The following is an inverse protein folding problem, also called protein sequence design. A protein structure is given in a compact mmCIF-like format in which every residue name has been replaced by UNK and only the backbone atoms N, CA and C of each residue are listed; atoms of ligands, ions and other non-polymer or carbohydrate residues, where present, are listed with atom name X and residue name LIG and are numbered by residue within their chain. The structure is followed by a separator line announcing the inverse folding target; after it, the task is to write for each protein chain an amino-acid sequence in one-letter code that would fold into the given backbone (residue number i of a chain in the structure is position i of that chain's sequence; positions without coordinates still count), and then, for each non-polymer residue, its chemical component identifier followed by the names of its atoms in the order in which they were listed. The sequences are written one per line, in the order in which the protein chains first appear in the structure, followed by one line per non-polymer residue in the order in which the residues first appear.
data_IF_201477009122
#
_entry.id   IF_201477009122
#
_cell.length_a   1.000
_cell.length_b   1.000
_cell.length_c   1.000
_cell.angle_alpha   90.00
_cell.angle_beta   90.00
_cell.angle_gamma   90.00
#
_symmetry.space_group_name_H-M   'P 1'
#
loop_
_entity.id
_entity.type
_entity.pdbx_description
1 polymer ?
#
# COMPACT_ATOMS: atom_id res chain seq x y z
N UNK A 1 34.16 4.36 -1.66
CA UNK A 1 33.71 2.86 -0.96
C UNK A 1 31.79 3.56 -0.64
N UNK A 2 30.85 2.47 -0.87
CA UNK A 2 29.56 3.24 -0.79
C UNK A 2 29.72 3.34 0.69
N UNK A 3 29.08 4.14 1.12
CA UNK A 3 28.47 4.88 2.58
C UNK A 3 27.45 4.12 3.09
N UNK A 4 28.03 3.46 4.56
CA UNK A 4 26.89 2.43 4.97
C UNK A 4 25.94 2.88 5.37
N UNK A 5 25.38 3.95 5.36
CA UNK A 5 23.78 4.38 5.38
C UNK A 5 23.28 4.34 3.39
N UNK A 6 23.63 4.06 2.36
CA UNK A 6 22.99 3.87 1.16
C UNK A 6 22.34 2.65 1.06
N UNK A 7 22.63 1.78 1.66
CA UNK A 7 22.82 0.35 0.58
C UNK A 7 22.22 -0.74 1.96
N UNK A 8 21.24 -1.19 2.93
CA UNK A 8 21.21 -2.49 3.63
C UNK A 8 21.00 -4.07 2.87
N UNK A 9 21.69 -3.78 2.02
CA UNK A 9 21.99 -4.73 0.80
C UNK A 9 23.27 -6.51 1.98
N UNK A 10 23.70 -5.90 3.21
CA UNK A 10 25.00 -6.78 3.35
C UNK A 10 24.45 -7.96 3.71
N UNK A 11 24.80 -9.03 3.37
CA UNK A 11 24.32 -10.34 3.35
C UNK A 11 24.79 -10.99 4.89
N UNK A 12 25.79 -9.84 5.43
CA UNK A 12 26.36 -10.03 6.92
C UNK A 12 25.00 -9.77 7.35
N UNK A 13 24.80 -8.45 7.64
CA UNK A 13 23.51 -8.24 8.87
C UNK A 13 22.39 -8.56 8.68
N UNK A 14 21.96 -9.00 7.29
CA UNK A 14 20.47 -9.89 7.01
C UNK A 14 20.84 -11.24 7.79
N UNK A 15 22.16 -12.24 7.69
CA UNK A 15 22.41 -13.13 8.99
C UNK A 15 22.14 -12.89 10.08
N UNK A 16 22.44 -12.29 10.70
CA UNK A 16 22.32 -11.52 11.87
C UNK A 16 20.90 -11.01 12.37
N UNK A 17 20.12 -10.39 11.51
CA UNK A 17 18.89 -10.37 11.54
C UNK A 17 18.09 -11.91 12.26
N UNK A 18 18.60 -12.81 10.93
CA UNK A 18 17.92 -14.18 10.78
C UNK A 18 18.37 -14.83 12.25
N UNK A 19 19.67 -14.88 12.86
CA UNK A 19 20.07 -15.10 13.92
C UNK A 19 19.21 -14.63 15.50
N UNK A 20 18.92 -13.61 14.81
CA UNK A 20 17.71 -12.72 16.20
C UNK A 20 17.04 -13.39 16.35
N UNK A 21 16.20 -14.37 14.95
CA UNK A 21 14.86 -14.63 15.19
C UNK A 21 14.02 -13.84 14.33
N UNK A 22 14.32 -12.92 13.84
CA UNK A 22 13.40 -11.98 12.37
C UNK A 22 13.29 -13.02 10.85
N UNK A 23 11.86 -13.19 10.45
CA UNK A 23 12.05 -14.05 9.25
C UNK A 23 10.64 -12.78 8.51
N UNK A 24 10.71 -11.77 8.92
CA UNK A 24 10.34 -10.88 7.76
C UNK A 24 11.22 -9.52 7.71
N UNK A 25 12.41 -9.95 6.91
CA UNK A 25 14.06 -9.07 7.25
C UNK A 25 13.98 -8.26 5.95
N UNK A 26 13.58 -6.79 5.88
CA UNK A 26 14.30 -5.80 5.27
C UNK A 26 15.55 -5.47 4.62
N UNK A 27 15.56 -5.46 3.07
CA UNK A 27 16.71 -4.76 2.68
C UNK A 27 16.35 -3.70 2.12
N UNK A 28 17.36 -3.02 1.63
CA UNK A 28 17.16 -1.82 1.09
C UNK A 28 18.13 -0.89 0.18
N UNK A 29 17.64 -0.03 -0.41
CA UNK A 29 18.78 0.61 -1.08
C UNK A 29 17.98 2.33 -1.44
N UNK A 30 19.23 2.71 -1.37
CA UNK A 30 18.48 4.52 -1.18
C UNK A 30 19.64 5.40 -2.43
N UNK A 31 18.53 5.87 -3.29
CA UNK A 31 19.34 7.10 -4.39
C UNK A 31 18.67 8.27 -3.80
N UNK A 32 19.07 9.06 -4.91
CA UNK A 32 18.50 10.87 -4.89
C UNK A 32 16.83 10.61 -6.04
N UNK A 33 16.15 11.49 -4.96
CA UNK A 33 14.90 11.74 -5.75
C UNK A 33 14.81 12.96 -6.48
N UNK A 34 15.62 13.56 -7.34
CA UNK A 34 16.25 14.62 -8.18
C UNK A 34 14.94 14.43 -9.03
N UNK A 35 15.04 13.55 -9.64
CA UNK A 35 14.57 13.20 -10.78
C UNK A 35 13.17 12.39 -11.04
N UNK A 36 12.59 12.02 -9.89
CA UNK A 36 11.26 11.27 -10.16
C UNK A 36 10.47 11.76 -8.92
N UNK A 37 9.14 12.01 -8.86
CA UNK A 37 8.29 12.35 -7.76
C UNK A 37 7.27 10.25 -7.34
N UNK A 38 6.62 10.51 -5.94
CA UNK A 38 5.87 9.42 -5.82
C UNK A 38 5.15 9.29 -6.93
N UNK A 39 4.16 10.05 -7.53
CA UNK A 39 3.22 10.06 -8.94
C UNK A 39 4.13 9.10 -10.05
N UNK A 40 4.95 10.17 -10.34
CA UNK A 40 6.11 9.33 -11.63
C UNK A 40 6.69 8.14 -11.59
N UNK A 41 6.45 7.62 -10.20
CA UNK A 41 7.39 6.08 -9.25
C UNK A 41 5.92 5.48 -9.28
N UNK A 42 4.91 5.53 -8.71
CA UNK A 42 3.40 5.48 -9.05
C UNK A 42 3.19 4.51 -10.36
N UNK A 43 3.30 5.52 -11.67
CA UNK A 43 3.37 5.23 -13.06
C UNK A 43 4.12 4.24 -13.63
N UNK A 44 5.35 3.93 -13.19
CA UNK A 44 6.46 3.30 -13.31
C UNK A 44 6.29 1.86 -12.82
N UNK A 45 6.01 1.73 -11.15
CA UNK A 45 5.67 0.49 -10.78
C UNK A 45 4.53 0.16 -10.44
N UNK A 46 3.72 0.60 -10.26
CA UNK A 46 2.35 0.62 -9.52
C UNK A 46 0.87 0.67 -10.61
N UNK A 47 0.87 1.42 -11.47
CA UNK A 47 -0.43 1.64 -12.48
C UNK A 47 -0.95 0.05 -12.99
N UNK A 48 0.04 -0.86 -13.59
CA UNK A 48 0.49 -1.82 -14.03
C UNK A 48 -0.37 -2.99 -13.30
N UNK A 49 -0.27 -2.76 -11.91
CA UNK A 49 -0.76 -3.93 -11.06
C UNK A 49 -2.13 -3.61 -10.50
N UNK A 50 -2.80 -4.85 -10.55
CA UNK A 50 -4.09 -4.95 -10.00
C UNK A 50 -4.16 -4.91 -8.55
N UNK A 51 -3.38 -4.85 -7.84
CA UNK A 51 -3.27 -4.11 -6.33
C UNK A 51 -2.10 -3.35 -6.20
N UNK A 52 -2.32 -2.31 -6.19
CA UNK A 52 -1.69 -1.01 -5.62
C UNK A 52 -1.99 0.04 -5.00
N UNK A 53 -0.88 0.68 -4.15
CA UNK A 53 -1.30 2.19 -3.52
C UNK A 53 -0.24 3.17 -3.85
N UNK A 54 -0.52 4.38 -4.07
CA UNK A 54 0.46 5.61 -3.50
C UNK A 54 -0.36 6.29 -2.53
N UNK A 55 0.38 6.24 -1.11
CA UNK A 55 -0.01 7.58 -0.16
C UNK A 55 1.15 8.41 -0.67
N UNK A 56 0.35 9.71 -0.61
CA UNK A 56 1.26 10.77 -0.61
C UNK A 56 0.71 11.77 0.10
N UNK A 57 1.55 12.68 1.38
CA UNK A 57 0.93 13.46 2.36
C UNK A 57 1.07 14.65 2.00
N UNK A 58 0.39 15.82 1.49
CA UNK A 58 0.88 16.84 0.82
C UNK A 58 0.56 18.20 2.07
N UNK A 59 -0.18 17.84 3.20
CA UNK A 59 -0.41 19.18 3.76
C UNK A 59 0.34 18.74 4.94
N UNK A 60 0.78 20.32 6.00
CA UNK A 60 1.66 20.26 7.22
C UNK A 60 2.84 20.53 7.54
N UNK A 61 3.85 20.94 6.47
CA UNK A 61 5.29 21.30 6.78
C UNK A 61 5.95 19.92 6.94
N UNK A 62 7.28 19.88 7.57
CA UNK A 62 8.25 19.02 7.73
C UNK A 62 7.60 17.51 8.44
N UNK A 63 6.81 17.81 9.23
CA UNK A 63 6.34 16.39 10.49
C UNK A 63 5.58 15.76 9.55
N UNK A 64 4.50 16.42 8.85
CA UNK A 64 3.34 15.52 8.39
C UNK A 64 3.01 15.65 6.66
N UNK A 65 4.43 16.18 6.18
CA UNK A 65 3.98 15.80 4.63
C UNK A 65 5.51 14.94 4.27
N UNK A 66 6.15 14.52 5.32
CA UNK A 66 7.79 14.33 5.13
C UNK A 66 7.31 12.93 3.92
N UNK A 67 6.60 12.02 4.33
CA UNK A 67 6.82 10.45 3.92
C UNK A 67 6.04 10.61 2.75
N UNK A 68 6.27 9.79 1.47
CA UNK A 68 5.04 9.21 0.30
C UNK A 68 5.39 7.77 0.55
N UNK A 69 4.27 7.00 -0.50
CA UNK A 69 4.82 5.43 -0.28
C UNK A 69 4.21 5.03 -1.73
N UNK A 70 5.02 3.91 -2.26
CA UNK A 70 4.42 3.39 -3.06
C UNK A 70 4.33 1.90 -3.27
N UNK A 71 3.37 1.45 -3.38
CA UNK A 71 3.06 0.06 -3.27
C UNK A 71 2.58 -0.30 -4.53
N UNK A 72 3.10 -1.47 -4.93
CA UNK A 72 2.47 -2.34 -6.39
C UNK A 72 2.68 -4.04 -5.80
N UNK A 73 1.78 -4.95 -6.45
CA UNK A 73 2.36 -6.13 -6.67
C UNK A 73 2.72 -7.09 -5.45
N UNK A 74 1.53 -6.88 -4.34
CA UNK A 74 1.66 -7.66 -3.07
C UNK A 74 2.22 -8.51 -2.91
N UNK A 75 2.68 -9.42 -1.91
CA UNK A 75 2.49 -10.70 -1.48
C UNK A 75 1.23 -11.49 -1.43
N UNK A 76 0.32 -10.79 -0.83
CA UNK A 76 -0.77 -11.03 -0.12
C UNK A 76 -2.13 -9.88 -0.65
N UNK A 77 -3.20 -10.50 -0.58
CA UNK A 77 -4.60 -9.52 -0.51
C UNK A 77 -5.24 -9.95 0.81
N UNK A 78 -5.64 -9.27 1.35
CA UNK A 78 -7.18 -10.00 2.32
C UNK A 78 -8.34 -9.07 1.96
N UNK A 79 -9.32 -9.45 1.35
CA UNK A 79 -10.60 -8.64 1.01
C UNK A 79 -11.76 -9.73 1.81
N UNK A 80 -12.21 -9.00 3.06
CA UNK A 80 -13.74 -8.96 3.40
C UNK A 80 -15.01 -8.24 2.87
N UNK A 81 -15.72 -9.09 3.27
CA UNK A 81 -17.12 -8.91 3.03
C UNK A 81 -18.27 -9.72 3.45
N UNK A 82 -18.33 -8.95 4.58
CA UNK A 82 -19.59 -10.10 5.44
C UNK A 82 -18.87 -10.77 6.44
N UNK A 83 -19.34 -11.75 6.74
CA UNK A 83 -18.12 -12.71 7.60
C UNK A 83 -17.04 -13.58 7.25
N UNK A 84 -16.96 -13.13 5.55
CA UNK A 84 -15.81 -13.88 4.62
C UNK A 84 -15.03 -13.04 4.79
N UNK A 85 -13.67 -13.42 4.83
CA UNK A 85 -12.43 -12.63 3.84
C UNK A 85 -11.86 -14.00 3.29
N UNK A 86 -11.16 -13.67 2.35
CA UNK A 86 -10.44 -14.44 1.10
C UNK A 86 -8.86 -13.56 0.95
N UNK A 87 -8.07 -14.61 1.35
CA UNK A 87 -6.62 -14.08 1.26
C UNK A 87 -5.98 -14.67 0.18
N UNK A 88 -5.54 -13.84 -0.62
CA UNK A 88 -4.82 -14.29 -2.20
C UNK A 88 -3.74 -13.72 -2.18
N UNK A 89 -3.20 -14.87 -2.53
CA UNK A 89 -1.46 -14.44 -2.61
C UNK A 89 -1.03 -14.39 -4.25
N UNK A 90 0.18 -13.43 -4.34
CA UNK A 90 0.32 -13.31 -5.80
C UNK A 90 0.78 -14.45 -6.91
N UNK A 91 0.84 -15.11 -6.22
CA UNK A 91 1.09 -17.17 -6.62
C UNK A 91 -0.31 -17.76 -7.30
N UNK A 92 -1.39 -16.90 -7.13
CA UNK A 92 -2.84 -17.34 -7.21
C UNK A 92 -3.49 -18.34 -6.24
N UNK A 93 -2.78 -18.25 -5.52
CA UNK A 93 -3.69 -19.51 -3.84
C UNK A 93 -4.80 -18.48 -3.64
N UNK A 94 -5.60 -19.39 -2.86
CA UNK A 94 -6.65 -18.89 -2.12
C UNK A 94 -6.64 -19.53 -0.86
N UNK A 95 -7.28 -18.61 0.06
CA UNK A 95 -7.81 -18.94 1.54
C UNK A 95 -9.16 -18.48 1.96
N UNK A 96 -10.16 -19.22 2.14
CA UNK A 96 -10.90 -18.72 2.76
C UNK A 96 -10.94 -18.38 4.34
N UNK A 97 -11.27 -17.65 4.83
CA UNK A 97 -11.05 -17.15 6.71
C UNK A 97 -12.27 -16.34 6.73
N UNK A 98 -13.21 -17.68 7.40
CA UNK A 98 -14.44 -16.91 8.26
C UNK A 98 -13.94 -16.38 9.66
N UNK A 99 -14.64 -14.92 9.79
CA UNK A 99 -14.56 -14.50 11.13
C UNK A 99 -14.26 -12.93 10.82
N UNK A 100 -14.16 -12.13 12.48
CA UNK A 100 -13.97 -10.99 12.57
C UNK A 100 -12.76 -10.10 11.50
N UNK A 101 -13.35 -9.67 10.69
CA UNK A 101 -11.64 -9.16 9.52
C UNK A 101 -10.28 -8.74 10.41
N UNK A 102 -11.17 -7.88 11.55
CA UNK A 102 -9.77 -7.14 12.75
C UNK A 102 -8.67 -8.37 13.16
N UNK A 103 -9.38 -9.41 13.91
CA UNK A 103 -9.01 -10.91 14.42
C UNK A 103 -7.93 -11.39 13.16
N UNK A 104 -8.60 -11.57 12.10
CA UNK A 104 -8.07 -12.13 10.79
C UNK A 104 -6.84 -11.16 10.35
N UNK A 105 -6.96 -10.10 10.71
CA UNK A 105 -5.52 -9.16 9.98
C UNK A 105 -4.95 -9.50 10.53
N UNK A 106 -4.97 -9.16 12.46
CA UNK A 106 -3.78 -9.45 13.28
C UNK A 106 -3.21 -10.68 13.39
N UNK A 107 -3.71 -11.93 12.84
CA UNK A 107 -3.16 -13.46 13.10
C UNK A 107 -2.45 -13.49 11.88
N UNK A 108 -2.57 -12.72 11.00
CA UNK A 108 -1.75 -12.70 9.62
C UNK A 108 -0.26 -12.15 9.82
N UNK A 109 -0.58 -10.70 10.67
CA UNK A 109 0.32 -10.09 11.17
C UNK A 109 1.41 -10.57 12.78
N UNK A 110 0.46 -11.50 13.55
CA UNK A 110 1.60 -11.87 14.91
C UNK A 110 2.57 -12.63 14.45
N UNK A 111 2.69 -13.80 13.21
CA UNK A 111 3.74 -14.12 12.75
C UNK A 111 4.97 -13.58 12.10
N UNK A 112 4.82 -12.27 11.61
CA UNK A 112 5.76 -11.77 10.79
C UNK A 112 6.59 -10.62 12.04
N UNK A 113 8.02 -11.15 12.33
CA UNK A 113 9.00 -10.33 12.71
C UNK A 113 10.00 -9.51 12.25
N UNK A 114 9.92 -8.33 12.11
CA UNK A 114 10.82 -7.01 11.27
C UNK A 114 11.61 -6.20 12.45
N UNK A 115 13.16 -6.32 11.92
CA UNK A 115 14.05 -5.38 12.44
C UNK A 115 13.60 -3.88 11.50
N UNK A 116 13.48 -2.81 12.66
CA UNK A 116 13.30 -1.32 11.53
C UNK A 116 14.68 -0.84 10.77
N UNK A 117 14.05 -0.05 10.25
CA UNK A 117 15.18 -0.02 8.52
C UNK A 117 15.53 1.61 9.44
N UNK A 118 17.38 1.58 9.66
CA UNK A 118 17.58 3.23 9.65
C UNK A 118 16.86 4.32 8.67
N UNK A 119 16.17 5.21 9.70
CA UNK A 119 16.03 6.59 9.10
C UNK A 119 14.54 6.62 8.41
N UNK A 120 13.88 5.44 8.32
CA UNK A 120 12.97 5.49 7.78
C UNK A 120 11.67 5.50 9.10
N UNK A 121 10.71 5.71 8.98
CA UNK A 121 9.23 5.50 10.11
C UNK A 121 9.14 4.63 10.31
N UNK A 122 8.49 3.98 11.45
CA UNK A 122 7.86 2.26 11.54
C UNK A 122 7.36 2.40 10.36
N UNK A 123 7.53 1.87 9.26
CA UNK A 123 6.78 1.42 7.63
C UNK A 123 6.20 0.11 8.39
N UNK A 124 4.71 0.36 8.21
CA UNK A 124 4.14 -0.88 8.06
C UNK A 124 3.99 -1.48 7.26
N UNK A 125 3.80 -3.16 6.93
CA UNK A 125 3.91 -3.79 5.54
C UNK A 125 2.46 -3.78 5.32
N UNK A 126 1.52 -3.51 5.81
CA UNK A 126 0.43 -3.67 5.53
C UNK A 126 0.00 -2.12 5.41
N UNK A 127 -0.44 -2.43 3.71
CA UNK A 127 -2.08 -1.17 3.49
C UNK A 127 -2.76 -1.24 2.76
N UNK A 128 -3.69 -0.54 3.24
CA UNK A 128 -5.31 -1.16 3.03
C UNK A 128 -6.67 0.27 3.30
N UNK A 129 -7.75 -0.40 3.39
CA UNK A 129 -8.32 0.55 3.76
C UNK A 129 -9.63 -0.66 4.48
N UNK A 130 -10.01 0.12 5.63
CA UNK A 130 -11.53 -0.33 6.16
C UNK A 130 -12.71 0.73 5.97
N UNK A 131 -14.09 -0.12 5.08
CA UNK A 131 -14.80 0.56 4.80
C UNK A 131 -15.84 0.71 6.04
N UNK A 132 -17.47 1.82 6.15
CA UNK A 132 -17.74 1.60 7.04
C UNK A 132 -18.46 0.72 7.49
N UNK A 133 -18.89 -0.02 6.74
CA UNK A 133 -19.54 -1.00 7.18
C UNK A 133 -19.09 -2.34 7.67
N UNK A 134 -17.58 -2.17 8.53
CA UNK A 134 -16.99 -3.10 9.68
C UNK A 134 -17.66 -2.17 10.87
N UNK A 135 -18.19 -1.21 10.93
CA UNK A 135 -19.21 -0.81 12.31
C UNK A 135 -19.58 -1.89 12.89
N UNK A 136 -20.30 -2.97 12.09
CA UNK A 136 -21.12 -4.49 12.71
C UNK A 136 -20.51 -5.03 13.50
N UNK A 137 -18.69 -5.33 13.35
CA UNK A 137 -17.60 -5.70 14.12
C UNK A 137 -17.50 -5.29 15.04
N UNK A 138 -17.72 -3.78 15.18
CA UNK A 138 -17.69 -3.13 16.10
C UNK A 138 -18.17 -2.52 17.28
N UNK A 139 -19.65 -2.60 16.61
CA UNK A 139 -20.85 -2.45 17.54
C UNK A 139 -21.97 -2.53 16.79
N UNK A 140 -22.55 -4.21 17.12
CA UNK A 140 -23.52 -4.86 16.84
C UNK A 140 -24.56 -4.59 16.78
N UNK A 141 -25.00 -3.35 17.22
CA UNK A 141 -26.52 -2.76 17.42
C UNK A 141 -26.63 -1.79 16.33
N UNK A 142 -25.88 -1.33 15.44
CA UNK A 142 -26.36 -0.73 14.04
C UNK A 142 -26.46 -1.92 12.79
N UNK A 143 -27.68 -1.72 12.54
CA UNK A 143 -28.51 -2.67 11.04
C UNK A 143 -27.39 -2.53 10.60
N UNK A 144 -27.51 -3.96 9.75
CA UNK A 144 -26.64 -4.10 8.94
C UNK A 144 -27.62 -4.29 7.54
N UNK A 145 -26.99 -3.30 6.63
CA UNK A 145 -28.02 -3.14 5.07
C UNK A 145 -27.51 -4.14 4.11
N UNK A 146 -27.66 -5.24 3.82
CA UNK A 146 -27.52 -5.89 2.49
C UNK A 146 -26.27 -4.90 1.21
N UNK A 147 -25.43 -5.47 0.93
CA UNK A 147 -24.61 -4.67 0.09
C UNK A 147 -25.57 -4.84 -1.59
N UNK A 148 -25.46 -3.42 -1.95
CA UNK A 148 -25.18 -3.80 -3.27
C UNK A 148 -25.19 -3.95 -4.59
N UNK A 149 -25.68 -4.39 -5.52
CA UNK A 149 -24.41 -5.41 -6.68
C UNK A 149 -23.28 -4.12 -7.17
N UNK A 150 -21.90 -4.79 -7.02
CA UNK A 150 -21.36 -4.19 -7.41
C UNK A 150 -20.53 -3.43 -6.21
N UNK A 151 -20.60 -3.33 -5.00
CA UNK A 151 -20.49 -2.47 -3.65
C UNK A 151 -18.78 -2.99 -3.59
N UNK A 152 -18.04 -2.15 -3.41
CA UNK A 152 -16.93 -2.26 -2.82
C UNK A 152 -16.93 -3.41 -1.77
N UNK A 153 -15.81 -3.85 -1.36
CA UNK A 153 -15.28 -4.66 0.01
C UNK A 153 -15.40 -4.05 1.02
N UNK A 154 -15.96 -4.76 2.58
CA UNK A 154 -16.19 -3.93 3.04
C UNK A 154 -14.60 -3.65 4.05
N UNK A 155 -13.73 -4.38 3.54
CA UNK A 155 -12.30 -4.12 3.67
C UNK A 155 -11.54 -4.72 2.63
N UNK A 156 -10.39 -4.10 2.42
CA UNK A 156 -8.81 -4.52 1.64
C UNK A 156 -7.91 -4.62 2.13
N UNK A 157 -7.07 -5.36 2.50
CA UNK A 157 -5.58 -5.28 3.04
C UNK A 157 -4.92 -5.98 1.96
N UNK A 158 -3.60 -5.29 1.47
CA UNK A 158 -1.92 -5.86 1.16
C UNK A 158 -1.10 -5.78 1.96
N UNK A 159 -0.11 -7.13 1.99
CA UNK A 159 0.98 -7.15 2.34
C UNK A 159 1.80 -6.95 1.89
N UNK A 160 2.83 -5.63 1.48
CA UNK A 160 3.76 -5.16 0.58
C UNK A 160 4.98 -6.05 1.44
N UNK A 161 5.22 -6.91 0.52
CA UNK A 161 7.45 -7.46 0.31
C UNK A 161 8.24 -7.00 -0.44
N UNK A 162 7.43 -5.28 -1.00
CA UNK A 162 8.09 -4.55 -1.83
C UNK A 162 7.71 -3.11 -1.66
N UNK A 163 8.53 -1.90 -1.64
CA UNK A 163 7.55 -0.89 -1.48
C UNK A 163 8.62 0.12 -1.98
N UNK A 164 8.48 1.70 -2.50
CA UNK A 164 9.27 2.56 -2.60
C UNK A 164 9.05 3.63 -1.69
N UNK A 165 9.89 4.25 -0.87
CA UNK A 165 9.29 4.86 0.28
C UNK A 165 10.06 6.64 0.43
N UNK A 166 9.57 7.50 -0.58
CA UNK A 166 10.14 8.82 -0.50
C UNK A 166 10.21 9.65 1.20
N UNK A 167 11.21 10.59 0.66
CA UNK A 167 11.69 10.97 2.09
C UNK A 167 11.69 12.66 1.20
N UNK A 168 10.38 13.32 1.15
CA UNK A 168 10.43 14.73 0.95
C UNK A 168 11.35 15.63 0.88
N UNK A 169 11.72 15.71 2.69
CA UNK A 169 12.94 16.72 3.24
C UNK A 169 14.09 15.98 2.86
N UNK A 170 14.71 14.58 2.58
CA UNK A 170 15.96 14.26 1.88
C UNK A 170 15.93 14.49 0.86
N UNK A 171 14.65 14.40 0.21
CA UNK A 171 14.87 14.07 -1.43
C UNK A 171 15.52 12.44 -1.65
N UNK A 172 15.05 11.71 -1.23
CA UNK A 172 15.69 10.70 -1.47
C UNK A 172 14.49 9.99 -1.13
N UNK A 173 14.73 8.42 -2.45
CA UNK A 173 14.04 6.66 -2.62
C UNK A 173 14.64 6.19 -1.89
N UNK A 174 14.05 5.62 -1.15
CA UNK A 174 14.47 4.17 -0.41
C UNK A 174 13.36 2.67 -1.19
N UNK A 175 14.04 1.81 -1.97
CA UNK A 175 13.27 0.66 -2.03
C UNK A 175 13.85 0.09 -1.02
N UNK A 176 12.38 -0.89 -0.83
CA UNK A 176 12.73 -1.70 -0.10
C UNK A 176 11.96 -3.16 -0.06
N UNK A 177 12.49 -4.16 0.16
CA UNK A 177 11.96 -5.27 -0.39
C UNK A 177 12.42 -6.20 0.65
N UNK A 178 11.42 -7.38 1.45
CA UNK A 178 11.34 -7.91 2.00
C UNK A 178 11.97 -9.33 2.22
N UNK A 179 12.65 -9.61 2.89
CA UNK A 179 13.20 -11.59 2.60
C UNK A 179 12.34 -12.14 3.59
N UNK A 180 11.31 -12.63 3.11
CA UNK A 180 10.08 -13.17 4.00
C UNK A 180 10.66 -15.30 4.39
N UNK A 181 11.04 -15.49 5.16
CA UNK A 181 11.28 -16.52 5.90
C UNK A 181 9.80 -17.22 6.71
N UNK A 182 8.83 -16.37 6.87
CA UNK A 182 7.50 -16.99 7.97
C UNK A 182 6.89 -18.44 7.16
N UNK A 183 7.66 -18.68 6.20
CA UNK A 183 7.40 -19.93 5.00
C UNK A 183 7.90 -21.10 4.97
N UNK A 184 9.28 -20.89 6.12
CA UNK A 184 10.08 -22.17 6.09
C UNK A 184 10.97 -21.89 4.79
N UNK A 185 11.27 -20.48 4.16
CA UNK A 185 12.36 -20.82 3.13
C UNK A 185 13.70 -20.73 3.62
N UNK A 186 14.31 -21.23 2.40
CA UNK A 186 15.93 -21.27 2.75
C UNK A 186 16.37 -19.82 3.12
N UNK A 187 17.35 -19.70 4.12
CA UNK A 187 17.44 -17.33 3.88
C UNK A 187 18.21 -16.93 2.70
N UNK A 188 19.28 -17.97 2.21
CA UNK A 188 19.76 -17.83 1.08
C UNK A 188 18.89 -17.28 -0.11
N UNK A 189 17.84 -17.97 -0.53
CA UNK A 189 16.68 -17.55 -1.29
C UNK A 189 15.45 -17.00 -1.08
N UNK A 190 15.67 -16.67 -0.08
CA UNK A 190 14.85 -15.49 1.04
C UNK A 190 15.61 -14.26 0.74
N UNK A 191 16.97 -14.32 1.04
CA UNK A 191 17.43 -12.97 0.40
C UNK A 191 17.78 -12.00 -1.11
N UNK A 192 18.34 -13.84 -1.88
CA UNK A 192 18.46 -13.70 -3.26
C UNK A 192 16.94 -13.08 -3.81
N UNK A 193 15.88 -13.54 -3.73
CA UNK A 193 13.70 -13.20 -3.90
C UNK A 193 14.10 -11.36 -3.38
N UNK A 194 14.08 -11.33 -2.16
CA UNK A 194 14.56 -9.62 -1.99
C UNK A 194 15.53 -8.76 -2.69
N UNK A 195 16.64 -8.97 -2.69
CA UNK A 195 17.27 -8.30 -4.08
C UNK A 195 16.98 -8.37 -5.08
N UNK A 196 16.92 -9.32 -6.24
CA UNK A 196 16.18 -9.41 -7.20
C UNK A 196 14.77 -8.19 -7.34
N UNK A 197 13.86 -8.09 -6.61
CA UNK A 197 12.91 -7.21 -5.97
C UNK A 197 13.47 -5.80 -6.35
N UNK A 198 14.46 -5.25 -5.63
CA UNK A 198 15.22 -4.20 -5.04
C UNK A 198 15.72 -3.73 -6.35
N UNK A 199 16.05 -4.78 -7.12
CA UNK A 199 16.49 -4.55 -8.42
C UNK A 199 15.87 -4.12 -9.58
N UNK A 200 14.63 -5.25 -10.05
CA UNK A 200 13.26 -4.48 -10.20
C UNK A 200 12.58 -3.43 -10.29
N UNK A 201 12.57 -2.90 -9.14
CA UNK A 201 12.02 -1.39 -9.08
C UNK A 201 13.00 -0.53 -9.04
N UNK A 202 14.80 -0.49 -8.82
CA UNK A 202 15.57 0.46 -9.30
C UNK A 202 15.66 0.56 -11.12
N UNK A 203 15.32 -0.22 -11.73
CA UNK A 203 15.24 -0.83 -13.03
C UNK A 203 13.93 0.37 -13.59
N UNK A 204 12.81 -0.60 -12.98
CA UNK A 204 11.17 0.53 -13.62
C UNK A 204 11.55 2.22 -13.02
N UNK A 205 12.43 2.09 -12.20
CA UNK A 205 12.71 3.90 -11.93
C UNK A 205 13.47 4.11 -13.51
N UNK A 206 14.31 3.94 -13.36
CA UNK A 206 15.31 4.13 -14.66
C UNK A 206 14.41 3.94 -15.72
N UNK A 207 13.75 3.25 -15.88
CA UNK A 207 12.98 2.75 -17.25
C UNK A 207 12.34 4.50 -17.73
N UNK A 208 11.66 4.72 -19.28
CA UNK A 208 10.84 5.87 -19.48
C UNK A 208 9.62 6.08 -18.38
N UNK A 209 9.01 6.88 -18.17
CA UNK A 209 7.71 7.23 -17.94
C UNK A 209 6.46 6.90 -19.01
N UNK A 210 5.73 5.49 -17.77
CA UNK A 210 4.64 5.24 -19.30
C UNK A 210 3.63 6.47 -19.64
N UNK A 211 3.04 6.38 -21.31
CA UNK A 211 2.50 7.28 -21.84
C UNK A 211 3.13 8.67 -22.30
N UNK A 212 4.60 9.04 -21.83
CA UNK A 212 5.24 10.06 -21.84
C UNK A 212 5.30 10.40 -23.43
N UNK A 213 5.11 11.08 -23.76
CA UNK A 213 4.99 12.04 -25.31
C UNK A 213 3.40 12.35 -25.85
N UNK A 214 2.51 11.84 -24.52
CA UNK A 214 1.03 11.74 -25.08
C UNK A 214 0.63 13.16 -24.59
N UNK A 215 0.02 14.15 -25.35
CA UNK A 215 -0.40 15.44 -24.83
C UNK A 215 -1.27 15.45 -23.67
N UNK A 216 -1.06 16.29 -22.70
CA UNK A 216 -2.08 16.36 -21.62
C UNK A 216 -3.08 17.46 -22.17
N UNK A 217 -3.93 16.54 -22.73
CA UNK A 217 -4.84 17.64 -23.32
C UNK A 217 -6.13 18.67 -22.11
N UNK A 218 -5.13 19.91 -21.23
CA UNK A 218 -5.56 20.54 -20.27
C UNK A 218 -6.68 21.21 -21.21
N UNK A 219 -8.11 20.93 -21.17
CA UNK A 219 -9.41 21.49 -21.41
C UNK A 219 -9.31 22.25 -19.92
N UNK A 220 -9.47 23.90 -20.84
CA UNK A 220 -10.34 24.67 -19.87
C UNK A 220 -11.58 24.85 -19.16
N UNK A 221 -12.07 23.65 -18.79
CA UNK A 221 -13.27 23.19 -18.61
C UNK A 221 -13.97 24.42 -17.46
N UNK A 222 -14.76 25.29 -18.20
CA UNK A 222 -15.21 27.04 -16.85
C UNK A 222 -15.93 25.69 -16.42
N UNK A 223 -15.73 26.11 -14.74
CA UNK A 223 -17.38 25.73 -14.00
C UNK A 223 -19.12 25.50 -14.42
N UNK A 224 -19.19 26.40 -15.75
CA UNK A 224 -20.81 26.23 -16.97
C UNK A 224 -20.22 24.88 -17.45
N UNK A 225 -19.14 24.85 -17.77
CA UNK A 225 -19.02 23.41 -18.69
C UNK A 225 -19.11 21.74 -17.93
N UNK A 226 -18.16 22.17 -16.82
CA UNK A 226 -18.45 21.19 -16.08
C UNK A 226 -20.02 20.81 -15.23
N UNK A 227 -20.22 22.18 -15.09
CA UNK A 227 -22.03 21.77 -14.37
C UNK A 227 -23.15 21.25 -15.76
N UNK A 228 -22.98 21.98 -17.23
CA UNK A 228 -23.27 21.03 -17.92
C UNK A 228 -23.57 19.93 -18.15
N UNK A 229 -22.38 19.12 -18.20
CA UNK A 229 -21.81 17.90 -18.52
C UNK A 229 -22.34 16.87 -17.42
N UNK A 230 -22.20 17.03 -16.18
CA UNK A 230 -22.34 16.49 -15.53
C UNK A 230 -23.92 16.32 -14.57
N UNK A 231 -24.22 15.00 -14.95
CA UNK A 231 -25.52 14.46 -14.36
C UNK A 231 -25.06 13.87 -12.90
N UNK A 232 -25.57 14.69 -12.11
CA UNK A 232 -25.64 13.89 -10.99
C UNK A 232 -27.11 13.24 -10.19
N UNK A 233 -26.62 12.15 -9.55
CA UNK A 233 -28.15 11.20 -9.10
C UNK A 233 -27.94 10.80 -7.70
N UNK A 234 -28.85 11.48 -6.97
CA UNK A 234 -28.60 11.24 -5.47
C UNK A 234 -29.33 9.92 -4.87
N UNK A 235 -28.98 9.34 -3.90
CA UNK A 235 -29.94 8.23 -3.79
C UNK A 235 -31.09 8.30 -2.62
N UNK A 236 -30.89 9.52 -1.96
CA UNK A 236 -31.55 10.28 -0.99
C UNK A 236 -32.28 11.64 -1.50
N UNK A 237 -33.51 11.79 -1.20
CA UNK A 237 -34.17 12.58 -1.43
C UNK A 237 -33.48 14.25 -0.67
N UNK A 238 -33.80 15.56 -1.25
CA UNK A 238 -32.93 16.71 -0.50
C UNK A 238 -33.72 16.81 0.68
N UNK A 239 -34.99 16.55 0.81
CA UNK A 239 -36.28 16.90 1.99
C UNK A 239 -35.47 16.10 2.67
N UNK A 240 -35.44 14.77 2.58
CA UNK A 240 -34.98 13.84 3.40
C UNK A 240 -33.56 14.18 4.41
N UNK A 241 -32.75 14.61 3.17
CA UNK A 241 -31.55 14.74 3.64
C UNK A 241 -31.10 15.78 4.74
N UNK A 242 -32.40 17.02 4.40
CA UNK A 242 -31.92 18.29 5.30
C UNK A 242 -32.94 17.70 6.48
N UNK A 243 -34.10 17.18 6.79
CA UNK A 243 -34.79 16.75 7.76
C UNK A 243 -33.66 15.97 8.63
N UNK A 244 -32.68 15.10 8.67
CA UNK A 244 -31.76 13.83 9.25
C UNK A 244 -31.01 15.12 9.84
N UNK A 245 -30.55 16.15 8.98
CA UNK A 245 -29.42 17.90 9.74
C UNK A 245 -30.36 18.28 10.63
N UNK A 246 -31.65 18.55 10.82
CA UNK A 246 -32.56 19.25 11.35
C UNK A 246 -32.34 18.56 12.38
N UNK A 247 -32.36 17.29 12.88
CA UNK A 247 -32.99 16.61 13.66
C UNK A 247 -32.01 15.77 14.56
N UNK A 248 -30.50 15.72 13.89
CA UNK A 248 -29.03 15.62 14.31
C UNK A 248 -28.69 16.64 15.45
#
# INVERSE_FOLDING_TARGET
MPSPDRDGLAQEAFLEAVAAGHNFIPLWKRWPADLETPLTAWLKAGAASSHGVLLESVEGGERIGRWSFVVSDPLWTLTSRGDQSVRQWRTGSEERLPGNPFDLLRQCLEPLSSPPIPGLPPVGQLFGFWGYELIRWIEPSVPVHPAAEGAPPDGCWMLADSLLVFDQVKRQITAVAYADLSGGLDPQAAYAAATARIQALEERMHGPLPGAGTPLNWHDATAADIAANLRTTSNVAQEAFEAAVSNG
#
